data_IF_195711661349
#
_entry.id   IF_195711661349
#
_cell.length_a   1.000
_cell.length_b   1.000
_cell.length_c   1.000
_cell.angle_alpha   90.00
_cell.angle_beta   90.00
_cell.angle_gamma   90.00
#
_symmetry.space_group_name_H-M   'P 1'
#
loop_
_entity.id
_entity.type
_entity.pdbx_description
1 polymer ?
#
# COMPACT_ATOMS: atom_id res chain seq x y z
N UNK A 1 0.38 14.48 -27.54
CA UNK A 1 0.86 13.56 -27.30
C UNK A 1 0.30 12.38 -26.29
N UNK A 2 0.12 11.22 -26.65
CA UNK A 2 -0.47 10.18 -25.79
C UNK A 2 0.99 9.85 -24.95
N UNK A 3 1.31 10.02 -23.52
CA UNK A 3 2.37 9.51 -22.28
C UNK A 3 1.98 8.44 -22.68
N UNK A 4 3.20 7.44 -23.09
CA UNK A 4 3.58 5.97 -22.77
C UNK A 4 3.24 5.99 -21.41
N UNK A 5 2.36 4.84 -21.14
CA UNK A 5 1.35 4.60 -19.98
C UNK A 5 2.78 3.98 -18.87
N UNK A 6 3.31 3.26 -19.43
CA UNK A 6 4.72 3.22 -18.54
C UNK A 6 6.18 4.07 -19.05
N UNK A 7 6.26 4.83 -19.23
CA UNK A 7 7.31 5.97 -18.96
C UNK A 7 7.66 5.41 -17.33
N UNK A 8 8.91 5.64 -17.25
CA UNK A 8 9.69 5.76 -16.00
C UNK A 8 10.28 3.85 -15.29
N UNK A 9 8.96 3.11 -16.12
CA UNK A 9 9.37 1.73 -15.23
C UNK A 9 10.26 0.96 -15.71
N UNK A 10 10.88 0.89 -16.79
CA UNK A 10 12.19 0.65 -16.87
C UNK A 10 13.41 1.18 -16.31
N UNK A 11 13.69 3.01 -15.94
CA UNK A 11 14.34 3.70 -15.02
C UNK A 11 13.96 2.73 -13.16
N UNK A 12 13.34 2.82 -12.76
CA UNK A 12 12.78 2.23 -11.60
C UNK A 12 12.72 0.94 -11.58
N UNK A 13 12.63 -0.07 -12.42
CA UNK A 13 13.05 -1.51 -12.24
C UNK A 13 14.88 -1.81 -12.33
N UNK A 14 15.27 -1.29 -13.05
CA UNK A 14 16.52 -1.20 -13.07
C UNK A 14 17.73 -1.01 -11.98
N UNK A 15 16.97 0.16 -11.28
CA UNK A 15 17.60 0.72 -9.60
C UNK A 15 16.99 -0.52 -8.76
N UNK A 16 15.83 -1.02 -8.47
CA UNK A 16 15.42 -2.10 -7.53
C UNK A 16 15.96 -3.58 -8.19
N UNK A 17 16.08 -3.62 -9.41
CA UNK A 17 16.42 -5.16 -10.00
C UNK A 17 17.63 -5.92 -9.18
N UNK A 18 18.34 -5.21 -8.32
CA UNK A 18 19.54 -6.59 -7.98
C UNK A 18 18.50 -6.35 -6.31
N UNK A 19 17.52 -6.25 -6.08
CA UNK A 19 17.24 -5.99 -4.68
C UNK A 19 15.93 -6.89 -4.73
N UNK A 20 15.48 -7.43 -5.62
CA UNK A 20 14.30 -8.08 -5.86
C UNK A 20 14.84 -9.29 -5.34
N UNK A 21 14.09 -9.81 -4.56
CA UNK A 21 14.24 -11.34 -4.18
C UNK A 21 13.21 -12.30 -4.18
N UNK A 22 11.69 -11.80 -4.71
CA UNK A 22 10.47 -12.56 -4.62
C UNK A 22 9.60 -11.90 -5.78
N UNK A 23 8.18 -12.64 -5.87
CA UNK A 23 7.56 -12.11 -6.78
C UNK A 23 6.51 -10.83 -6.21
N UNK A 24 6.09 -10.65 -4.60
CA UNK A 24 5.77 -9.78 -4.16
C UNK A 24 6.74 -8.44 -4.17
N UNK A 25 8.20 -8.31 -4.33
CA UNK A 25 8.77 -7.42 -4.46
C UNK A 25 8.63 -6.67 -5.71
N UNK A 26 8.69 -7.39 -7.30
CA UNK A 26 7.60 -6.84 -8.47
C UNK A 26 6.64 -6.22 -8.36
N UNK A 27 5.69 -6.33 -7.66
CA UNK A 27 4.78 -6.25 -7.13
C UNK A 27 4.57 -4.99 -6.59
N UNK A 28 5.32 -4.82 -5.77
CA UNK A 28 5.46 -3.31 -4.63
C UNK A 28 6.66 -2.51 -5.40
N UNK A 29 7.23 -2.40 -6.13
CA UNK A 29 8.18 -1.78 -6.83
C UNK A 29 7.21 -1.11 -8.16
N UNK A 30 5.78 -2.43 -8.53
CA UNK A 30 5.31 -1.88 -9.45
C UNK A 30 4.10 -0.64 -9.30
N UNK A 31 3.79 -1.15 -8.15
CA UNK A 31 2.89 0.20 -7.36
C UNK A 31 3.65 1.27 -7.16
N UNK A 32 4.97 1.11 -6.05
CA UNK A 32 5.85 2.20 -5.98
C UNK A 32 6.03 2.95 -7.13
N UNK A 33 6.49 2.80 -8.84
CA UNK A 33 6.42 3.24 -9.52
C UNK A 33 5.44 4.04 -9.74
N UNK A 34 4.16 3.51 -9.75
CA UNK A 34 2.76 4.32 -9.82
C UNK A 34 2.31 5.38 -9.32
N UNK A 35 2.94 5.20 -7.78
CA UNK A 35 2.65 6.58 -7.20
C UNK A 35 3.97 7.47 -7.42
N UNK A 36 5.03 7.24 -7.51
CA UNK A 36 6.31 8.05 -7.82
C UNK A 36 5.30 9.17 -9.02
N UNK A 37 5.23 8.55 -10.30
CA UNK A 37 4.14 8.93 -11.39
C UNK A 37 3.30 9.81 -11.07
N UNK A 38 2.70 9.93 -10.34
CA UNK A 38 1.91 10.69 -9.45
C UNK A 38 1.97 11.63 -8.65
N UNK A 39 3.44 11.84 -8.36
CA UNK A 39 3.69 12.95 -7.55
C UNK A 39 4.05 12.71 -6.25
N UNK A 40 3.60 11.18 -5.81
CA UNK A 40 4.03 10.89 -4.45
C UNK A 40 5.94 11.05 -4.49
N UNK A 41 6.16 11.07 -2.90
CA UNK A 41 7.44 11.28 -2.57
C UNK A 41 8.07 10.44 -1.76
N UNK A 42 8.28 9.25 -1.45
CA UNK A 42 9.23 8.27 -0.43
C UNK A 42 9.45 8.81 -0.03
N UNK A 43 9.65 8.64 1.80
CA UNK A 43 10.31 9.08 2.63
C UNK A 43 10.69 8.48 3.93
N UNK A 44 10.53 7.03 3.64
CA UNK A 44 11.33 5.49 4.22
C UNK A 44 10.43 4.87 4.53
N UNK A 45 10.88 3.97 5.45
CA UNK A 45 10.08 2.48 5.70
C UNK A 45 9.23 2.96 6.81
N UNK A 46 8.54 2.40 7.23
CA UNK A 46 7.80 1.63 8.67
C UNK A 46 6.25 2.62 8.23
N UNK A 47 5.73 2.41 9.47
CA UNK A 47 4.31 3.31 10.01
C UNK A 47 3.83 4.39 10.52
N UNK A 48 5.11 4.83 10.67
CA UNK A 48 4.96 5.99 12.03
C UNK A 48 3.78 7.13 10.80
N UNK A 49 2.84 7.32 11.68
CA UNK A 49 2.10 8.53 11.48
C UNK A 49 2.11 10.05 11.27
N UNK A 50 3.73 10.19 12.11
CA UNK A 50 3.68 11.68 12.32
C UNK A 50 4.57 12.19 10.94
N UNK A 51 4.58 13.25 11.23
CA UNK A 51 6.09 14.16 10.24
C UNK A 51 7.01 15.17 11.15
N UNK A 52 8.18 14.85 11.38
CA UNK A 52 9.50 15.55 11.87
C UNK A 52 9.68 17.54 10.86
N UNK A 53 8.98 17.02 9.62
CA UNK A 53 9.39 18.34 8.99
C UNK A 53 10.63 18.32 8.36
N UNK A 54 11.13 17.76 8.60
CA UNK A 54 12.69 17.50 7.45
C UNK A 54 12.71 15.76 6.94
N UNK A 55 11.75 15.85 6.57
CA UNK A 55 11.57 14.21 6.18
C UNK A 55 12.47 14.43 4.59
N UNK A 56 13.81 13.44 4.24
CA UNK A 56 14.34 13.12 2.61
C UNK A 56 12.83 12.80 1.83
N UNK A 57 12.71 13.43 0.87
CA UNK A 57 11.99 13.03 -0.01
C UNK A 57 12.63 12.87 -1.26
N UNK A 58 12.21 11.06 -1.96
CA UNK A 58 12.91 10.56 -2.94
C UNK A 58 11.99 9.85 -3.79
N UNK A 59 12.55 10.04 -4.81
CA UNK A 59 11.87 9.24 -6.12
C UNK A 59 12.10 7.76 -6.13
N UNK A 60 12.99 7.52 -5.12
CA UNK A 60 13.69 6.25 -4.67
C UNK A 60 12.89 4.99 -3.95
N UNK A 61 12.72 3.90 -3.81
CA UNK A 61 12.79 3.34 -3.04
C UNK A 61 13.47 3.24 -1.57
N UNK A 62 13.10 3.16 -0.50
CA UNK A 62 14.18 3.29 0.64
C UNK A 62 14.88 2.02 0.63
N UNK A 63 15.87 2.33 1.02
CA UNK A 63 16.94 1.33 1.63
C UNK A 63 16.42 0.03 2.54
N UNK A 64 16.49 -1.23 2.07
CA UNK A 64 16.01 -2.27 3.08
C UNK A 64 14.35 -2.24 2.72
N UNK A 65 13.44 -1.53 1.55
CA UNK A 65 12.36 -1.70 1.84
C UNK A 65 11.66 -3.38 1.80
N UNK A 66 12.58 -4.17 1.27
CA UNK A 66 11.96 -5.23 1.30
C UNK A 66 12.21 -6.75 1.81
N UNK A 67 13.58 -5.81 3.09
CA UNK A 67 13.75 -6.44 3.67
C UNK A 67 13.23 -7.59 4.62
N UNK A 68 11.83 -7.56 5.20
CA UNK A 68 10.91 -7.66 5.58
C UNK A 68 9.53 -8.94 4.78
N UNK A 69 8.98 -9.59 5.27
CA UNK A 69 7.70 -10.27 4.74
C UNK A 69 6.60 -9.13 4.17
N UNK A 70 6.42 -8.56 5.47
CA UNK A 70 5.35 -7.42 5.24
C UNK A 70 5.89 -6.02 4.80
N UNK A 71 5.78 -5.26 3.51
CA UNK A 71 6.31 -3.59 3.51
C UNK A 71 5.40 -2.71 3.87
N UNK A 72 6.09 -1.94 4.94
CA UNK A 72 5.81 -0.82 5.13
C UNK A 72 6.37 0.79 4.79
N UNK A 73 5.92 1.05 3.51
CA UNK A 73 6.25 1.89 2.96
C UNK A 73 5.91 4.10 2.75
N UNK A 74 6.35 5.02 3.78
CA UNK A 74 6.38 6.02 3.95
C UNK A 74 5.96 7.11 2.76
N UNK A 75 4.94 7.69 2.41
CA UNK A 75 4.99 8.79 1.06
C UNK A 75 4.25 10.07 1.44
N UNK A 76 4.86 10.74 0.91
CA UNK A 76 4.52 12.52 0.75
C UNK A 76 3.69 12.93 -0.53
N UNK A 77 2.39 13.17 -0.32
CA UNK A 77 1.60 13.97 -1.70
C UNK A 77 1.02 15.14 -1.38
N UNK A 78 1.90 16.31 -1.83
CA UNK A 78 0.91 17.78 -1.33
C UNK A 78 1.24 17.93 0.08
N UNK A 79 2.27 17.09 0.63
CA UNK A 79 2.25 17.69 2.29
C UNK A 79 1.43 16.37 3.31
N UNK A 80 0.83 15.90 2.20
CA UNK A 80 -0.39 15.10 3.05
C UNK A 80 0.63 13.71 3.20
N UNK A 81 0.77 13.01 4.37
CA UNK A 81 1.45 11.83 4.72
C UNK A 81 0.40 10.55 4.37
N UNK A 82 1.19 9.68 3.32
CA UNK A 82 0.28 8.17 3.56
C UNK A 82 1.09 6.98 3.54
N UNK A 83 0.70 5.93 4.12
CA UNK A 83 1.39 4.55 4.61
C UNK A 83 1.24 3.95 3.29
N UNK A 84 1.98 2.99 2.68
CA UNK A 84 1.89 1.90 1.93
C UNK A 84 1.92 0.55 2.60
N UNK A 85 1.45 0.12 3.16
CA UNK A 85 1.22 -1.36 3.66
C UNK A 85 1.00 -2.58 2.36
N UNK A 86 1.65 -3.67 2.68
CA UNK A 86 1.78 -4.74 2.03
C UNK A 86 2.05 -6.33 2.51
N UNK A 87 1.10 -6.90 2.49
CA UNK A 87 0.89 -8.32 3.32
C UNK A 87 0.89 -9.33 2.55
N UNK A 88 1.87 -10.26 2.67
CA UNK A 88 1.51 -11.64 1.96
C UNK A 88 0.54 -13.10 2.63
N UNK A 89 -0.36 -13.33 2.37
CA UNK A 89 -0.91 -14.24 3.35
C UNK A 89 -1.72 -15.06 1.85
N UNK A 90 -1.89 -16.40 2.47
CA UNK A 90 -2.13 -17.31 1.26
C UNK A 90 -2.60 -17.20 -0.12
N UNK A 91 -1.08 -17.17 -0.45
CA UNK A 91 -0.76 -16.93 -1.93
C UNK A 91 -1.02 -15.66 -2.75
N UNK A 92 -1.79 -14.26 -2.04
CA UNK A 92 -2.30 -13.11 -2.52
C UNK A 92 -1.35 -11.95 -1.30
N UNK A 93 -0.72 -11.21 -2.22
CA UNK A 93 -0.41 -10.10 -1.88
C UNK A 93 -1.87 -9.01 -1.58
N UNK A 94 -2.15 -8.22 -0.36
CA UNK A 94 -3.08 -7.56 0.67
C UNK A 94 -2.12 -6.28 0.42
N UNK A 95 -2.55 -5.10 -0.63
CA UNK A 95 -1.88 -3.74 -0.55
C UNK A 95 -2.80 -3.00 -0.31
N UNK A 96 -2.49 -2.32 1.01
CA UNK A 96 -3.26 -0.93 1.52
C UNK A 96 -2.99 0.58 1.42
N UNK A 97 -3.27 1.65 1.18
CA UNK A 97 -2.66 2.61 1.05
C UNK A 97 -3.89 3.65 2.06
N UNK A 98 -2.93 4.13 3.07
CA UNK A 98 -3.84 5.05 4.05
C UNK A 98 -3.18 6.17 4.04
N UNK A 99 -3.96 7.01 4.06
CA UNK A 99 -4.04 8.84 4.20
C UNK A 99 -3.79 8.74 5.78
N UNK A 100 -2.89 9.44 6.46
CA UNK A 100 -2.68 9.80 7.73
C UNK A 100 -3.73 10.39 8.10
N UNK A 101 -3.52 11.55 7.62
CA UNK A 101 -4.89 12.98 8.50
C UNK A 101 -6.30 12.15 8.63
N UNK A 102 -7.27 11.74 8.40
CA UNK A 102 -8.10 11.32 8.10
C UNK A 102 -8.76 10.06 8.33
N UNK A 103 -7.66 8.78 7.96
CA UNK A 103 -7.70 7.45 8.11
C UNK A 103 -8.02 6.73 7.15
N UNK A 104 -8.56 7.60 5.69
CA UNK A 104 -8.50 7.36 4.51
C UNK A 104 -8.27 5.91 4.25
N UNK A 105 -8.37 4.89 3.86
CA UNK A 105 -7.79 3.78 3.24
C UNK A 105 -8.51 3.15 1.81
N UNK A 106 -7.36 2.85 1.38
CA UNK A 106 -7.91 1.94 -0.24
C UNK A 106 -7.00 0.69 0.14
N UNK A 107 -7.78 -0.52 -0.85
CA UNK A 107 -7.30 -1.73 -0.74
C UNK A 107 -7.46 -2.60 -1.96
N UNK A 108 -6.09 -2.86 -2.66
CA UNK A 108 -6.29 -4.29 -3.54
C UNK A 108 -5.68 -5.47 -3.08
N UNK A 109 -6.09 -5.88 -3.65
CA UNK A 109 -5.49 -7.88 -3.28
C UNK A 109 -5.30 -8.75 -4.71
N UNK A 110 -4.20 -8.83 -4.72
CA UNK A 110 -3.84 -9.43 -5.83
C UNK A 110 -3.28 -10.72 -5.67
N UNK A 111 -3.65 -12.03 -6.39
CA UNK A 111 -2.89 -13.40 -6.32
C UNK A 111 -1.50 -13.66 -6.77
N UNK A 112 -0.19 -13.53 -6.18
CA UNK A 112 0.79 -12.83 -6.54
C UNK A 112 1.84 -13.91 -7.58
N UNK A 113 1.19 -15.15 -8.01
CA UNK A 113 1.96 -16.22 -8.88
C UNK A 113 0.79 -15.66 -10.02
N UNK A 114 -0.35 -15.70 -9.95
CA UNK A 114 -1.27 -14.92 -11.62
C UNK A 114 -0.88 -13.44 -12.11
N UNK A 115 -0.10 -12.87 -11.42
CA UNK A 115 0.16 -11.19 -11.73
C UNK A 115 1.30 -11.18 -11.61
N UNK A 116 2.57 -12.03 -11.10
CA UNK A 116 3.88 -12.26 -11.78
C UNK A 116 4.26 -13.25 -12.20
N UNK A 117 4.69 -13.72 -13.18
CA UNK A 117 5.23 -14.74 -13.93
C UNK A 117 6.34 -14.82 -13.94
N UNK A 118 7.36 -13.82 -14.47
CA UNK A 118 9.12 -13.67 -14.04
C UNK A 118 9.28 -12.39 -12.93
N UNK A 119 10.53 -12.67 -12.45
CA UNK A 119 11.13 -11.70 -11.40
C UNK A 119 12.09 -10.58 -12.46
N UNK A 120 12.07 -11.35 -13.38
CA UNK A 120 13.21 -10.77 -14.34
C UNK A 120 13.10 -10.69 -16.24
N UNK A 121 13.37 -9.49 -16.76
CA UNK A 121 13.26 -9.49 -17.70
C UNK A 121 12.39 -8.52 -18.42
N UNK A 122 11.53 -8.18 -19.70
CA UNK A 122 10.68 -7.38 -19.80
C UNK A 122 9.32 -7.39 -19.01
N UNK A 123 8.59 -6.17 -18.85
CA UNK A 123 7.17 -5.86 -18.20
C UNK A 123 6.18 -7.17 -18.68
N UNK A 124 6.16 -7.08 -19.79
CA UNK A 124 5.04 -7.99 -20.48
C UNK A 124 5.39 -9.49 -19.97
N UNK A 125 6.35 -10.40 -19.85
CA UNK A 125 7.20 -10.94 -19.37
C UNK A 125 6.68 -11.43 -17.56
N UNK A 126 7.25 -10.51 -16.86
CA UNK A 126 7.10 -10.26 -15.86
C UNK A 126 5.76 -10.10 -15.23
N UNK A 127 4.79 -8.97 -15.55
CA UNK A 127 3.56 -9.15 -15.52
C UNK A 127 2.80 -8.79 -17.07
N UNK A 128 2.05 -9.53 -17.07
CA UNK A 128 1.53 -10.12 -18.77
C UNK A 128 0.16 -9.11 -18.31
N UNK A 129 -0.39 -9.04 -17.50
CA UNK A 129 -1.42 -7.78 -17.15
C UNK A 129 -1.38 -6.22 -17.10
N UNK A 130 -0.03 -5.44 -17.10
CA UNK A 130 0.19 -4.81 -16.51
C UNK A 130 -0.54 -3.65 -16.93
N UNK A 131 -1.18 -3.44 -17.78
CA UNK A 131 -1.88 -2.38 -18.34
C UNK A 131 -3.27 -2.28 -17.61
N UNK A 132 -3.81 -3.43 -16.81
CA UNK A 132 -5.23 -3.97 -16.12
C UNK A 132 -4.69 -3.14 -14.92
N UNK A 133 -3.38 -4.02 -14.65
CA UNK A 133 -2.40 -3.65 -12.96
C UNK A 133 -2.59 -1.89 -13.04
N UNK A 134 -2.44 -0.80 -13.71
CA UNK A 134 -2.40 0.10 -13.70
C UNK A 134 -3.52 1.06 -13.69
N UNK A 135 -4.26 0.40 -14.35
CA UNK A 135 -5.92 0.62 -14.09
C UNK A 135 -6.46 0.46 -12.92
N UNK A 136 -6.24 -0.37 -12.48
CA UNK A 136 -6.82 -0.70 -10.87
C UNK A 136 -5.93 -0.19 -10.08
N UNK A 137 -4.44 -0.45 -9.77
CA UNK A 137 -3.90 0.38 -8.92
C UNK A 137 -4.49 2.02 -8.83
N UNK A 138 -4.63 2.80 -10.13
CA UNK A 138 -5.19 4.10 -10.43
C UNK A 138 -5.94 4.07 -9.26
N UNK A 139 -7.57 3.25 -10.25
CA UNK A 139 -8.81 3.59 -9.52
C UNK A 139 -9.14 3.25 -8.14
N UNK A 140 -8.71 1.90 -7.83
CA UNK A 140 -8.79 0.97 -6.66
C UNK A 140 -7.66 1.46 -5.46
N UNK A 141 -6.94 1.87 -5.75
CA UNK A 141 -6.07 2.39 -4.61
C UNK A 141 -5.82 3.43 -4.44
N UNK A 142 -5.38 4.36 -5.68
CA UNK A 142 -4.94 6.18 -5.48
C UNK A 142 -6.22 6.55 -5.30
N UNK A 143 -6.56 6.92 -6.74
CA UNK A 143 -7.94 7.69 -6.66
C UNK A 143 -8.86 7.53 -5.41
N UNK A 144 -9.01 6.30 -5.36
CA UNK A 144 -9.95 6.43 -3.92
C UNK A 144 -9.24 6.89 -2.45
N UNK A 145 -8.35 6.90 -2.40
CA UNK A 145 -7.67 7.64 -1.08
C UNK A 145 -7.16 9.65 -1.62
N UNK A 146 -6.95 9.89 -2.59
CA UNK A 146 -6.71 11.03 -2.94
C UNK A 146 -7.87 12.05 -3.54
N UNK A 147 -8.51 11.42 -4.16
CA UNK A 147 -10.08 11.90 -4.92
C UNK A 147 -11.39 12.16 -3.47
N UNK A 148 -11.67 10.67 -2.92
CA UNK A 148 -12.43 11.00 -1.76
C UNK A 148 -11.96 12.33 -0.57
N UNK A 149 -13.06 13.25 -0.72
CA UNK A 149 -13.47 14.11 -0.12
C UNK A 149 -13.59 13.24 1.36
N UNK A 150 -13.53 12.90 2.47
CA UNK A 150 -13.93 12.85 3.87
C UNK A 150 -15.76 12.02 3.74
N UNK A 151 -16.00 11.17 3.04
CA UNK A 151 -17.53 10.64 3.48
C UNK A 151 -16.45 9.37 4.85
N UNK A 152 -16.99 9.55 5.96
CA UNK A 152 -17.07 8.89 7.29
C UNK A 152 -17.55 7.35 7.36
N UNK A 153 -16.55 6.90 7.06
CA UNK A 153 -17.41 5.43 7.27
C UNK A 153 -17.07 5.04 8.67
N UNK A 154 -18.77 5.37 9.38
CA UNK A 154 -18.88 5.15 10.44
C UNK A 154 -19.25 3.39 10.47
N UNK A 155 -18.38 2.78 10.94
CA UNK A 155 -18.94 1.32 11.10
C UNK A 155 -19.40 0.97 12.31
N UNK A 156 -20.93 0.83 12.29
CA UNK A 156 -21.78 0.95 13.05
C UNK A 156 -21.77 -0.60 13.82
N UNK A 157 -20.98 -1.16 14.45
CA UNK A 157 -20.81 -2.53 14.88
C UNK A 157 -22.17 -2.11 15.52
N UNK A 158 -23.69 -2.55 15.68
CA UNK A 158 -24.93 -3.27 15.63
C UNK A 158 -23.95 -3.96 17.17
N UNK A 159 -23.81 -3.38 18.45
CA UNK A 159 -23.68 -4.65 19.43
C UNK A 159 -24.78 -5.47 20.15
N UNK A 160 -25.46 -5.90 19.48
CA UNK A 160 -26.40 -7.64 20.47
C UNK A 160 -26.56 -7.36 21.50
N UNK A 161 -27.23 -6.74 22.32
CA UNK A 161 -27.21 -7.00 23.40
C UNK A 161 -27.40 -8.08 23.86
N UNK A 162 -26.66 -9.47 24.16
CA UNK A 162 -27.13 -10.67 25.06
C UNK A 162 -27.40 -10.01 26.48
N UNK A 163 -28.51 -10.27 26.41
CA UNK A 163 -29.32 -10.74 28.27
C UNK A 163 -28.29 -11.30 28.62
N UNK A 164 -27.54 -11.39 30.05
CA UNK A 164 -27.24 -11.96 31.15
C UNK A 164 -27.78 -11.90 32.38
N UNK A 165 -29.06 -12.24 32.38
CA UNK A 165 -29.54 -12.19 34.06
C UNK A 165 -28.73 -13.23 34.54
N UNK A 166 -27.72 -13.47 35.20
CA UNK A 166 -27.60 -14.58 36.57
C UNK A 166 -26.43 -14.01 37.64
N UNK A 167 -27.47 -13.59 38.55
CA UNK A 167 -26.86 -13.50 39.96
C UNK A 167 -25.86 -12.88 40.36
N UNK A 168 -26.99 -11.85 41.55
CA UNK A 168 -25.76 -11.79 42.67
C UNK A 168 -25.28 -12.99 43.49
N UNK A 169 -23.74 -12.11 43.54
CA UNK A 169 -23.29 -12.77 45.35
C UNK A 169 -21.44 -11.66 45.10
N UNK A 170 -22.39 -10.51 45.92
CA UNK A 170 -21.75 -10.57 47.70
C UNK A 170 -19.72 -11.20 47.24
N UNK A 171 -18.99 -10.08 47.53
CA UNK A 171 -19.37 -9.79 48.89
C UNK A 171 -17.69 -8.78 48.62
N UNK A 172 -17.10 -7.52 49.39
CA UNK A 172 -15.93 -6.70 49.87
C UNK A 172 -16.35 -5.42 50.38
N UNK A 173 -17.23 -5.07 51.49
CA UNK A 173 -16.19 -4.52 52.57
C UNK A 173 -15.06 -4.20 52.76
N UNK A 174 -14.62 -2.76 52.67
CA UNK A 174 -14.31 -1.62 53.73
C UNK A 174 -14.94 -0.54 53.20
#
# INVERSE_FOLDING_TARGET
MASDPLFGWDLTYKIVEKDIKRKADVIVAFIHWNLSKRGFRSIGIGDERTLTGDEEKSELLPTGWNDKDNYALRYLLEDKLFILHALSTDGNLIINLMRSEDLAVSNIALKIDDTVKETQGSIEKMIPSHMELIYNVKRDLIDTVTERSTATVETQTSRRKYQLNVFMMTLELF
#
